data_IF_092877657469
#
_entry.id   IF_092877657469
#
_cell.length_a   1.000
_cell.length_b   1.000
_cell.length_c   1.000
_cell.angle_alpha   90.00
_cell.angle_beta   90.00
_cell.angle_gamma   90.00
#
_symmetry.space_group_name_H-M   'P 1'
#
loop_
_entity.id
_entity.type
_entity.pdbx_description
1 polymer ?
#
# COMPACT_ATOMS: atom_id res chain seq x y z
N UNK A 1 -24.70 -5.18 -3.31
CA UNK A 1 -25.34 -4.16 -3.21
C UNK A 1 -26.01 -4.05 -1.63
N UNK A 2 -27.39 -4.58 -1.35
CA UNK A 2 -27.81 -4.48 -0.35
C UNK A 2 -26.89 -4.20 0.92
N UNK A 3 -25.70 -5.55 1.48
CA UNK A 3 -24.73 -5.71 2.09
C UNK A 3 -23.98 -4.83 2.81
N UNK A 4 -24.00 -4.29 1.45
CA UNK A 4 -22.95 -2.97 1.61
C UNK A 4 -23.65 -1.39 2.20
N UNK A 5 -25.21 -1.24 1.61
CA UNK A 5 -26.20 -0.46 2.15
C UNK A 5 -26.63 -0.73 3.44
N UNK A 6 -26.87 -2.09 3.80
CA UNK A 6 -27.04 -2.46 5.12
C UNK A 6 -26.03 -2.18 6.22
N UNK A 7 -24.88 -2.47 5.61
CA UNK A 7 -23.54 -2.14 6.43
C UNK A 7 -23.39 -0.73 6.30
N UNK A 8 -23.58 0.27 5.54
CA UNK A 8 -23.34 2.08 5.41
C UNK A 8 -24.16 2.56 6.52
N UNK A 9 -25.53 2.01 6.79
CA UNK A 9 -26.53 2.52 7.39
C UNK A 9 -26.23 2.16 8.79
N UNK A 10 -25.76 1.49 9.22
CA UNK A 10 -25.74 0.70 10.58
C UNK A 10 -24.03 1.46 11.05
N UNK A 11 -23.02 1.69 10.28
CA UNK A 11 -22.18 2.64 10.58
C UNK A 11 -22.37 3.65 10.49
N UNK A 12 -23.42 4.54 10.06
CA UNK A 12 -24.02 5.86 10.40
C UNK A 12 -24.80 6.04 11.62
N UNK A 13 -25.75 5.01 11.90
CA UNK A 13 -27.35 5.16 12.30
C UNK A 13 -26.97 4.63 13.63
N UNK A 14 -26.17 3.35 13.62
CA UNK A 14 -26.01 2.25 14.68
C UNK A 14 -24.53 2.30 15.27
N UNK A 15 -23.84 3.28 16.08
CA UNK A 15 -22.44 2.91 15.89
C UNK A 15 -22.04 2.04 16.80
N UNK A 16 -22.88 1.67 17.92
CA UNK A 16 -22.94 0.50 18.89
C UNK A 16 -23.01 -0.61 18.46
N UNK A 17 -23.46 -0.96 17.90
CA UNK A 17 -23.36 -2.16 16.58
C UNK A 17 -22.51 -3.23 15.98
N UNK A 18 -21.86 -3.90 16.61
CA UNK A 18 -20.92 -4.81 15.94
C UNK A 18 -21.06 -5.02 14.60
N UNK A 19 -20.28 -4.66 13.51
CA UNK A 19 -20.71 -4.33 12.04
C UNK A 19 -19.69 -6.21 11.81
N UNK A 20 -20.79 -6.68 11.24
CA UNK A 20 -20.30 -7.89 11.05
C UNK A 20 -19.07 -8.30 9.69
N UNK A 21 -20.58 -7.67 8.12
CA UNK A 21 -19.76 -7.30 7.05
C UNK A 21 -19.46 -6.22 6.92
N UNK A 22 -18.29 -5.79 6.03
CA UNK A 22 -18.45 -4.31 5.24
C UNK A 22 -16.97 -4.61 5.62
N UNK A 23 -16.27 -4.35 6.70
CA UNK A 23 -15.12 -4.00 7.27
C UNK A 23 -13.86 -4.55 6.23
N UNK A 24 -13.13 -3.86 6.13
CA UNK A 24 -12.05 -4.68 5.45
C UNK A 24 -10.97 -5.97 6.12
N UNK A 25 -10.96 -5.58 7.68
CA UNK A 25 -10.38 -6.89 8.73
C UNK A 25 -11.17 -8.18 8.74
N UNK A 26 -12.70 -7.94 8.60
CA UNK A 26 -13.71 -9.14 8.58
C UNK A 26 -13.70 -9.91 8.13
N UNK A 27 -12.99 -9.74 6.31
CA UNK A 27 -13.61 -10.57 5.69
C UNK A 27 -11.46 -11.13 5.38
N UNK A 28 -10.49 -10.87 6.61
CA UNK A 28 -9.50 -11.77 6.61
C UNK A 28 -9.32 -13.10 6.53
N UNK A 29 -10.24 -13.35 7.55
CA UNK A 29 -10.54 -14.94 7.58
C UNK A 29 -10.98 -16.25 6.30
N UNK A 30 -11.60 -15.51 5.23
CA UNK A 30 -12.19 -15.81 4.31
C UNK A 30 -10.69 -15.81 3.53
N UNK A 31 -10.16 -14.50 3.11
CA UNK A 31 -9.12 -14.56 2.35
C UNK A 31 -8.13 -15.14 2.14
N UNK A 32 -7.64 -15.50 3.63
CA UNK A 32 -6.71 -16.60 3.92
C UNK A 32 -6.88 -18.11 3.50
N UNK A 33 -8.86 -18.16 3.43
CA UNK A 33 -8.78 -19.94 3.32
C UNK A 33 -8.16 -20.46 1.98
N UNK A 34 -8.61 -21.58 1.99
CA UNK A 34 -8.14 -22.40 0.53
C UNK A 34 -8.72 -21.75 -0.16
N UNK A 35 -7.65 -22.00 -1.46
CA UNK A 35 -8.13 -21.17 -2.73
C UNK A 35 -9.08 -22.23 -3.42
N UNK A 36 -8.84 -23.36 -3.09
CA UNK A 36 -9.16 -24.57 -4.14
C UNK A 36 -11.14 -24.21 -3.48
N UNK A 37 -11.23 -24.07 -2.83
CA UNK A 37 -12.69 -23.59 -2.06
C UNK A 37 -13.37 -21.97 -2.21
N UNK A 38 -12.14 -21.32 -2.79
CA UNK A 38 -12.97 -19.83 -3.16
C UNK A 38 -13.24 -20.03 -4.44
N UNK A 39 -14.38 -19.28 -4.44
CA UNK A 39 -14.90 -18.66 -6.49
C UNK A 39 -14.38 -17.27 -6.33
N UNK A 40 -14.66 -16.74 -7.67
CA UNK A 40 -14.66 -15.16 -8.00
C UNK A 40 -16.21 -14.85 -7.83
N UNK A 41 -16.49 -13.50 -8.04
CA UNK A 41 -17.79 -13.07 -7.57
C UNK A 41 -18.84 -13.47 -8.68
N UNK A 42 -17.87 -13.46 -9.91
CA UNK A 42 -18.56 -13.56 -11.30
C UNK A 42 -18.74 -14.93 -12.00
N UNK A 43 -19.27 -16.13 -11.06
CA UNK A 43 -19.14 -17.38 -11.40
C UNK A 43 -20.61 -17.61 -11.02
N UNK A 44 -21.45 -18.30 -11.76
CA UNK A 44 -22.88 -19.57 -11.26
C UNK A 44 -22.86 -19.43 -10.49
N UNK A 45 -23.94 -19.14 -9.42
CA UNK A 45 -23.90 -19.60 -7.90
C UNK A 45 -23.92 -20.93 -7.49
N UNK A 46 -24.31 -21.86 -8.81
CA UNK A 46 -23.97 -23.65 -8.34
C UNK A 46 -22.52 -24.43 -8.32
N UNK A 47 -21.57 -23.08 -8.64
CA UNK A 47 -20.23 -23.87 -8.56
C UNK A 47 -19.88 -23.30 -7.34
N UNK A 48 -20.38 -22.57 -6.45
CA UNK A 48 -20.63 -21.64 -5.39
C UNK A 48 -20.09 -22.96 -4.04
N UNK A 49 -19.16 -23.12 -3.33
CA UNK A 49 -19.20 -23.83 -2.53
C UNK A 49 -20.34 -23.70 -1.33
N UNK A 50 -20.92 -24.08 -0.62
CA UNK A 50 -22.67 -23.74 0.22
C UNK A 50 -21.87 -23.11 1.56
N UNK A 51 -20.93 -23.55 1.53
CA UNK A 51 -20.44 -23.32 3.35
C UNK A 51 -19.64 -21.85 3.15
N UNK A 52 -19.40 -21.43 1.77
CA UNK A 52 -18.56 -20.15 1.79
C UNK A 52 -19.81 -19.14 0.52
N UNK A 53 -20.94 -19.38 0.33
CA UNK A 53 -21.86 -18.92 -0.55
C UNK A 53 -21.95 -17.02 0.43
N UNK A 54 -21.98 -17.43 1.93
CA UNK A 54 -22.38 -16.29 2.50
C UNK A 54 -20.82 -15.08 2.29
N UNK A 55 -19.84 -15.21 2.31
CA UNK A 55 -18.82 -14.63 2.23
C UNK A 55 -18.39 -14.47 0.81
N UNK A 56 -18.52 -14.99 0.17
CA UNK A 56 -18.43 -14.76 -1.74
C UNK A 56 -19.46 -13.67 -2.08
N UNK A 57 -20.75 -14.43 -2.25
CA UNK A 57 -21.89 -13.31 -2.46
C UNK A 57 -22.55 -12.09 -1.59
N UNK A 58 -21.77 -12.01 -0.33
CA UNK A 58 -22.31 -10.85 0.67
C UNK A 58 -20.99 -9.94 1.04
N UNK A 59 -20.16 -10.98 1.62
CA UNK A 59 -19.17 -10.39 2.72
C UNK A 59 -18.16 -9.88 1.68
N UNK A 60 -17.66 -10.23 0.71
CA UNK A 60 -15.85 -9.95 -0.58
C UNK A 60 -16.36 -9.08 -1.35
N UNK A 61 -18.26 -8.92 -1.73
CA UNK A 61 -18.97 -7.70 -2.52
C UNK A 61 -18.63 -6.61 -1.73
N UNK A 62 -19.97 -6.60 -0.23
CA UNK A 62 -19.57 -5.55 0.84
C UNK A 62 -18.06 -4.92 0.85
N UNK A 63 -17.07 -5.47 1.47
CA UNK A 63 -16.18 -4.99 1.58
C UNK A 63 -15.37 -4.72 0.58
N UNK A 64 -15.60 -4.65 -0.58
CA UNK A 64 -14.57 -4.50 -1.81
C UNK A 64 -14.95 -2.96 -1.92
N UNK A 65 -17.04 -3.36 -2.06
CA UNK A 65 -17.37 -1.63 -2.06
C UNK A 65 -16.89 -0.58 -0.73
N UNK A 66 -16.80 -1.05 -0.10
CA UNK A 66 -16.34 -0.13 1.37
C UNK A 66 -14.87 -0.02 1.39
N UNK A 67 -14.02 -0.57 0.79
CA UNK A 67 -12.95 -0.02 0.26
C UNK A 67 -12.62 0.59 -1.04
N UNK A 68 -13.46 0.55 -2.10
CA UNK A 68 -13.57 1.21 -2.86
C UNK A 68 -13.78 2.49 -2.61
N UNK A 69 -14.66 3.12 -1.77
CA UNK A 69 -15.60 4.55 -1.22
C UNK A 69 -14.23 4.75 -0.44
N UNK A 70 -13.85 4.21 0.86
CA UNK A 70 -13.35 4.66 2.05
C UNK A 70 -11.33 5.13 1.50
N UNK A 71 -11.00 3.67 0.76
CA UNK A 71 -9.17 4.21 0.68
C UNK A 71 -9.31 4.21 -1.01
N UNK A 72 -10.13 3.81 -2.49
CA UNK A 72 -9.43 4.35 -3.90
C UNK A 72 -10.08 5.23 -3.71
N UNK A 73 -11.78 5.50 -3.95
CA UNK A 73 -12.00 7.05 -4.63
C UNK A 73 -12.32 7.76 -3.61
N UNK A 74 -12.58 7.71 -2.00
CA UNK A 74 -12.80 8.33 -0.96
C UNK A 74 -14.54 8.76 -1.21
N UNK A 75 -14.98 8.76 -0.20
CA UNK A 75 -16.44 9.10 0.41
C UNK A 75 -17.23 9.52 -0.56
N UNK A 76 -16.86 11.19 -0.84
CA UNK A 76 -17.62 11.99 -1.43
C UNK A 76 -17.71 11.53 -3.32
N UNK A 77 -16.54 11.23 -4.02
CA UNK A 77 -16.28 11.17 -5.54
C UNK A 77 -17.25 9.73 -5.56
N UNK A 78 -17.33 8.38 -4.84
CA UNK A 78 -17.98 7.13 -4.69
C UNK A 78 -19.27 7.45 -4.69
N UNK A 79 -19.97 8.33 -3.33
CA UNK A 79 -21.73 8.57 -3.10
C UNK A 79 -21.77 8.96 -4.38
N UNK A 80 -21.21 10.67 -4.90
CA UNK A 80 -21.96 10.91 -6.30
C UNK A 80 -22.09 9.94 -7.24
N UNK A 81 -20.75 8.81 -8.12
CA UNK A 81 -20.83 8.32 -8.69
C UNK A 81 -21.93 6.96 -8.28
N UNK A 82 -22.12 6.45 -6.74
CA UNK A 82 -23.01 5.81 -6.68
C UNK A 82 -25.13 6.29 -7.05
N UNK A 83 -24.59 7.46 -6.46
CA UNK A 83 -26.24 8.15 -7.02
C UNK A 83 -26.29 8.34 -8.33
N UNK A 84 -25.76 8.67 -8.91
CA UNK A 84 -25.59 8.51 -10.62
C UNK A 84 -26.39 7.36 -11.10
N UNK A 85 -25.34 5.96 -10.85
CA UNK A 85 -25.90 4.94 -11.23
C UNK A 85 -27.07 4.20 -10.67
N UNK A 86 -27.62 5.22 -9.31
CA UNK A 86 -29.27 4.84 -8.94
C UNK A 86 -30.29 5.52 -9.56
N UNK A 87 -29.34 6.68 -9.97
CA UNK A 87 -30.83 7.73 -10.83
C UNK A 87 -30.84 6.60 -12.40
N UNK A 88 -29.74 6.38 -12.99
CA UNK A 88 -29.91 5.93 -14.31
C UNK A 88 -30.66 4.96 -14.35
N UNK A 89 -30.56 3.31 -13.16
CA UNK A 89 -30.88 2.51 -13.06
C UNK A 89 -32.35 2.16 -12.47
N UNK A 90 -32.70 3.45 -11.94
CA UNK A 90 -34.02 3.45 -11.53
C UNK A 90 -35.28 2.55 -12.28
N UNK A 91 -36.08 1.72 -11.09
CA UNK A 91 -36.79 1.07 -11.50
C UNK A 91 -36.34 -0.58 -13.02
N UNK A 92 -35.50 -0.39 -13.43
CA UNK A 92 -34.70 -1.07 -14.15
C UNK A 92 -34.08 -2.52 -13.75
N UNK A 93 -33.49 -3.33 -14.39
CA UNK A 93 -32.80 -4.76 -14.05
C UNK A 93 -31.24 -4.68 -14.67
N UNK A 94 -30.62 -4.06 -14.03
CA UNK A 94 -28.72 -3.88 -13.85
C UNK A 94 -28.16 -5.28 -14.17
N UNK A 95 -27.28 -5.28 -15.03
CA UNK A 95 -26.29 -6.30 -14.65
C UNK A 95 -25.00 -5.75 -14.16
N UNK A 96 -24.19 -6.66 -13.25
CA UNK A 96 -22.99 -6.36 -13.24
C UNK A 96 -22.03 -4.90 -13.70
N UNK A 97 -22.09 -5.50 -15.25
CA UNK A 97 -21.43 -4.99 -16.04
C UNK A 97 -21.64 -3.29 -15.79
N UNK A 98 -23.01 -2.90 -16.17
CA UNK A 98 -23.81 -1.71 -15.43
C UNK A 98 -23.57 -0.74 -14.52
N UNK A 99 -23.24 -1.18 -13.81
CA UNK A 99 -22.68 -0.80 -12.17
C UNK A 99 -21.10 -0.50 -12.56
N UNK A 100 -20.22 -1.43 -13.00
CA UNK A 100 -18.69 -0.84 -13.37
C UNK A 100 -18.95 -0.22 -14.29
N UNK A 101 -19.35 0.05 -15.57
CA UNK A 101 -19.30 1.07 -15.97
C UNK A 101 -19.97 2.59 -15.88
N UNK A 102 -21.04 2.31 -15.05
CA UNK A 102 -21.97 3.60 -14.22
C UNK A 102 -20.54 4.24 -12.97
N UNK A 103 -20.20 3.60 -12.43
CA UNK A 103 -19.40 4.11 -11.40
C UNK A 103 -17.50 4.68 -12.14
N UNK A 104 -17.48 3.78 -13.24
CA UNK A 104 -16.33 4.38 -13.97
C UNK A 104 -16.36 5.61 -14.74
N UNK A 105 -17.77 6.02 -15.40
CA UNK A 105 -18.01 7.07 -15.96
C UNK A 105 -18.68 8.28 -15.52
N UNK A 106 -19.18 8.05 -13.65
CA UNK A 106 -19.76 9.53 -13.22
C UNK A 106 -18.32 9.81 -12.55
N UNK A 107 -17.47 8.83 -12.07
CA UNK A 107 -16.27 9.18 -11.27
C UNK A 107 -15.06 9.78 -11.64
N UNK A 108 -15.03 9.48 -13.45
CA UNK A 108 -13.52 9.50 -14.19
C UNK A 108 -12.24 8.92 -13.66
N UNK A 109 -12.76 7.70 -12.81
CA UNK A 109 -11.59 7.13 -12.39
C UNK A 109 -11.28 5.38 -13.35
N UNK A 110 -10.19 5.16 -13.20
CA UNK A 110 -9.98 3.49 -14.09
C UNK A 110 -10.18 2.99 -12.82
N UNK A 111 -11.20 1.81 -12.89
CA UNK A 111 -11.22 1.04 -11.82
C UNK A 111 -11.65 -0.89 -12.50
N UNK A 112 -10.70 -0.74 -13.86
CA UNK A 112 -10.75 -1.57 -14.43
C UNK A 112 -9.79 -2.71 -13.52
N UNK A 113 -8.60 -2.87 -12.87
CA UNK A 113 -8.23 -3.52 -11.93
C UNK A 113 -8.76 -3.98 -11.05
N UNK A 114 -9.47 -2.31 -10.32
CA UNK A 114 -10.23 -3.21 -9.19
C UNK A 114 -11.21 -4.05 -9.17
N UNK A 115 -12.10 -4.24 -10.27
CA UNK A 115 -13.17 -5.14 -10.92
C UNK A 115 -12.95 -6.36 -11.03
N UNK A 116 -11.40 -6.41 -11.77
CA UNK A 116 -10.44 -7.81 -12.45
C UNK A 116 -10.45 -8.29 -11.20
N UNK A 117 -9.15 -7.99 -10.02
CA UNK A 117 -9.03 -8.40 -8.70
C UNK A 117 -10.23 -8.75 -7.84
N UNK A 118 -11.18 -7.64 -7.49
CA UNK A 118 -11.96 -8.28 -6.38
C UNK A 118 -13.30 -9.65 -7.25
N UNK A 119 -13.54 -8.66 -8.39
CA UNK A 119 -14.76 -9.77 -8.87
C UNK A 119 -14.59 -11.10 -9.91
N UNK A 120 -13.51 -10.67 -10.57
CA UNK A 120 -12.90 -11.97 -11.43
C UNK A 120 -12.01 -13.29 -10.89
N UNK A 121 -11.25 -12.53 -10.00
CA UNK A 121 -10.37 -13.15 -9.57
C UNK A 121 -10.14 -13.77 -7.62
N UNK A 122 -9.17 -15.14 -7.35
CA UNK A 122 -9.72 -15.59 -6.55
C UNK A 122 -8.17 -14.89 -5.43
N UNK A 123 -7.56 -14.02 -5.71
CA UNK A 123 -6.34 -13.86 -5.47
C UNK A 123 -6.65 -12.86 -3.68
N UNK A 124 -5.74 -12.49 -3.32
CA UNK A 124 -5.83 -11.84 -1.45
C UNK A 124 -4.70 -10.92 -1.80
N UNK A 125 -4.43 -10.15 -0.41
CA UNK A 125 -3.98 -9.22 -0.17
C UNK A 125 -3.29 -9.58 0.56
N UNK A 126 -1.42 -9.35 0.34
CA UNK A 126 -0.90 -9.68 0.97
C UNK A 126 0.13 -9.23 0.83
N UNK A 127 0.59 -8.26 1.47
CA UNK A 127 1.26 -6.87 1.00
C UNK A 127 2.66 -6.89 2.51
N UNK A 128 3.86 -7.22 1.86
CA UNK A 128 4.85 -7.46 2.42
C UNK A 128 5.89 -6.04 2.75
N UNK A 129 6.85 -5.65 3.39
CA UNK A 129 7.78 -4.79 3.70
C UNK A 129 8.75 -5.68 3.63
N UNK A 130 9.44 -6.07 2.36
CA UNK A 130 10.79 -6.75 2.15
C UNK A 130 11.91 -6.09 2.66
N UNK A 131 12.07 -4.61 2.32
CA UNK A 131 13.81 -3.81 2.62
C UNK A 131 13.25 -2.17 2.50
N UNK A 132 13.76 -1.64 3.81
CA UNK A 132 13.89 -0.53 4.00
C UNK A 132 15.43 -0.20 3.71
N UNK A 133 16.04 1.02 2.98
CA UNK A 133 17.35 1.55 3.24
C UNK A 133 17.15 3.17 3.24
N UNK A 134 17.79 3.53 4.31
CA UNK A 134 17.92 4.88 4.70
C UNK A 134 19.25 5.35 4.03
N UNK A 135 19.27 6.85 3.62
CA UNK A 135 19.80 7.31 2.99
C UNK A 135 19.66 9.22 3.59
N UNK A 136 21.07 9.61 3.43
CA UNK A 136 21.37 10.95 3.35
C UNK A 136 21.98 11.68 2.32
N UNK A 137 21.66 12.61 2.46
CA UNK A 137 23.02 13.63 1.03
C UNK A 137 23.76 13.91 1.88
N UNK A 138 24.77 13.74 1.02
CA UNK A 138 26.41 14.14 2.10
C UNK A 138 26.68 15.41 1.36
N UNK A 139 27.00 17.12 2.21
CA UNK A 139 27.08 18.12 1.79
C UNK A 139 28.97 17.61 1.86
N UNK A 140 29.53 18.54 1.01
CA UNK A 140 30.53 19.05 1.06
C UNK A 140 30.81 19.87 1.33
N UNK A 141 30.88 20.26 2.12
CA UNK A 141 31.60 21.40 2.68
C UNK A 141 32.89 21.71 2.55
N UNK A 142 33.31 22.25 1.39
CA UNK A 142 34.62 22.66 0.86
C UNK A 142 35.03 23.64 1.29
N UNK A 143 35.82 23.22 2.28
CA UNK A 143 36.91 24.36 3.65
C UNK A 143 37.44 24.93 2.71
N UNK A 144 37.42 26.30 2.31
CA UNK A 144 37.95 26.89 1.44
C UNK A 144 39.67 26.98 1.12
N UNK A 145 40.20 26.00 2.28
CA UNK A 145 41.86 25.83 2.13
C UNK A 145 42.19 24.38 1.07
N UNK A 146 42.39 25.07 0.26
CA UNK A 146 43.39 23.97 -0.65
C UNK A 146 44.28 23.15 -0.35
N UNK A 147 43.17 21.73 -0.23
CA UNK A 147 44.79 20.26 -0.68
C UNK A 147 43.63 19.73 -1.13
N UNK A 148 44.12 19.35 -2.15
CA UNK A 148 43.21 18.20 -2.69
C UNK A 148 43.18 16.79 -1.79
N UNK A 149 42.30 16.50 -1.73
CA UNK A 149 41.64 15.13 -1.35
C UNK A 149 41.16 14.41 -2.37
N UNK A 150 42.14 13.69 -3.03
CA UNK A 150 41.42 12.59 -3.77
C UNK A 150 40.44 11.99 -3.19
N UNK A 151 39.44 12.26 -4.25
CA UNK A 151 37.99 11.56 -4.15
C UNK A 151 38.18 10.17 -5.03
N UNK A 152 38.36 8.96 -3.78
CA UNK A 152 37.92 7.88 -3.69
C UNK A 152 37.12 7.98 -4.00
N UNK A 153 36.51 7.64 -5.46
CA UNK A 153 35.44 7.07 -6.23
C UNK A 153 35.35 5.64 -5.87
N UNK A 154 34.89 5.53 -4.30
CA UNK A 154 34.43 4.42 -3.80
C UNK A 154 33.17 3.88 -5.11
N UNK A 155 33.50 3.04 -5.96
CA UNK A 155 32.57 2.42 -7.07
C UNK A 155 32.02 1.72 -6.12
N UNK A 156 30.95 2.27 -6.13
CA UNK A 156 29.60 0.95 -5.42
C UNK A 156 29.14 -0.30 -6.34
N UNK A 157 30.11 -0.72 -6.85
CA UNK A 157 30.63 -2.22 -7.64
C UNK A 157 31.04 -3.06 -6.89
N UNK A 158 31.39 -2.78 -5.49
CA UNK A 158 32.35 -3.61 -4.83
C UNK A 158 32.46 -3.66 -3.43
N UNK A 159 31.10 -4.28 -3.41
CA UNK A 159 30.44 -4.71 -2.03
C UNK A 159 29.57 -5.01 -1.66
N UNK A 160 29.41 -6.42 -2.26
CA UNK A 160 28.81 -7.64 -2.16
C UNK A 160 28.34 -8.18 -0.54
N UNK A 161 27.93 -7.53 0.12
CA UNK A 161 27.48 -7.94 1.46
C UNK A 161 25.98 -7.06 1.76
N UNK A 162 25.13 -7.90 0.60
CA UNK A 162 23.69 -7.81 0.82
C UNK A 162 23.02 -8.57 2.65
N UNK A 163 24.01 -8.34 3.50
CA UNK A 163 23.58 -8.43 4.87
C UNK A 163 21.94 -7.55 4.54
N UNK A 164 20.79 -8.24 4.75
CA UNK A 164 19.61 -7.66 5.19
C UNK A 164 19.47 -7.03 6.37
N UNK A 165 20.06 -5.71 6.56
CA UNK A 165 19.95 -4.49 7.52
C UNK A 165 18.68 -5.12 8.13
N UNK A 166 18.57 -5.85 9.27
CA UNK A 166 16.88 -6.24 9.43
C UNK A 166 16.55 -4.74 10.75
N UNK A 167 16.92 -3.48 10.86
CA UNK A 167 16.64 -2.95 11.58
C UNK A 167 16.99 -1.68 11.36
N UNK A 168 16.73 0.18 12.03
CA UNK A 168 17.62 1.37 11.20
C UNK A 168 19.31 1.61 12.22
N UNK A 169 19.38 0.52 13.18
CA UNK A 169 20.66 0.65 13.81
C UNK A 169 22.10 1.40 12.91
N UNK A 170 22.23 0.85 11.81
CA UNK A 170 23.44 1.34 11.31
C UNK A 170 23.59 2.05 11.00
N UNK A 171 22.33 2.77 11.09
CA UNK A 171 22.48 4.46 10.59
C UNK A 171 22.54 4.72 9.06
N UNK A 172 22.23 5.96 8.80
CA UNK A 172 21.90 6.19 7.08
C UNK A 172 23.29 5.99 6.47
N UNK A 173 23.58 5.92 5.00
CA UNK A 173 23.80 5.64 3.95
C UNK A 173 24.16 6.98 3.54
N UNK A 174 25.20 7.35 3.27
CA UNK A 174 25.78 8.86 2.93
C UNK A 174 25.33 8.24 1.02
N UNK A 175 24.66 9.08 0.31
CA UNK A 175 24.84 9.40 -1.03
C UNK A 175 25.73 11.03 -1.89
N UNK A 176 26.27 10.85 -2.64
CA UNK A 176 26.36 12.15 -3.46
C UNK A 176 25.82 12.26 -4.84
N UNK A 177 24.79 13.45 -4.59
CA UNK A 177 23.63 13.68 -5.79
C UNK A 177 24.34 14.16 -6.83
N UNK A 178 24.29 13.96 -7.96
CA UNK A 178 25.29 14.84 -8.87
C UNK A 178 24.09 15.40 -9.88
N UNK A 179 24.40 16.81 -10.02
CA UNK A 179 24.00 17.32 -11.26
C UNK A 179 23.51 16.72 -12.81
N UNK A 180 22.35 16.68 -13.25
CA UNK A 180 22.12 16.27 -14.57
C UNK A 180 23.35 16.42 -15.07
N UNK A 181 23.94 16.09 -16.06
CA UNK A 181 24.55 16.54 -17.57
C UNK A 181 23.88 17.13 -18.29
N UNK A 182 23.96 18.29 -18.72
CA UNK A 182 23.28 18.98 -19.47
C UNK A 182 23.17 17.87 -21.04
N UNK A 183 23.76 16.75 -21.44
CA UNK A 183 23.32 16.48 -22.57
C UNK A 183 22.37 15.78 -22.68
N UNK A 184 21.16 15.01 -21.18
CA UNK A 184 20.33 14.34 -21.07
C UNK A 184 18.80 15.35 -21.05
N UNK A 185 18.99 16.81 -21.29
CA UNK A 185 18.51 17.70 -21.46
C UNK A 185 17.97 17.91 -22.92
N UNK A 186 19.10 17.36 -23.90
CA UNK A 186 18.65 17.60 -25.60
C UNK A 186 18.42 19.15 -26.10
N UNK A 187 17.16 19.30 -26.44
CA UNK A 187 16.56 20.57 -26.96
C UNK A 187 15.76 21.22 -25.87
N UNK A 188 15.33 20.28 -25.29
CA UNK A 188 14.37 21.01 -23.98
C UNK A 188 15.21 22.38 -23.49
N UNK A 189 14.36 23.44 -23.41
CA UNK A 189 14.44 24.51 -22.80
C UNK A 189 14.37 24.59 -21.38
N UNK A 190 13.16 23.81 -21.05
CA UNK A 190 12.87 23.65 -19.87
C UNK A 190 14.31 22.67 -18.85
N UNK A 191 14.59 23.38 -18.18
CA UNK A 191 16.21 23.16 -16.96
C UNK A 191 15.17 23.08 -15.65
N UNK A 192 15.75 21.81 -15.00
CA UNK A 192 15.19 21.46 -13.53
C UNK A 192 16.13 22.33 -13.01
N UNK A 193 15.84 23.01 -11.70
CA UNK A 193 17.10 23.55 -11.12
C UNK A 193 17.42 22.77 -10.17
N UNK A 194 18.44 21.52 -9.81
CA UNK A 194 18.66 20.27 -9.93
C UNK A 194 19.66 20.64 -8.55
N UNK A 195 20.17 22.47 -8.36
CA UNK A 195 21.01 22.67 -7.11
C UNK A 195 19.77 22.64 -5.98
N UNK A 196 18.81 23.40 -6.72
CA UNK A 196 17.44 23.40 -5.56
C UNK A 196 17.16 22.42 -4.85
N UNK A 197 16.92 21.38 -5.65
CA UNK A 197 16.27 20.36 -5.38
C UNK A 197 17.30 19.74 -4.17
N UNK A 198 18.98 19.55 -4.70
CA UNK A 198 19.86 18.78 -3.92
C UNK A 198 19.66 19.88 -2.49
N UNK A 199 19.47 21.01 -2.55
CA UNK A 199 19.36 21.87 -1.03
C UNK A 199 17.99 21.69 -0.64
N UNK A 200 17.15 21.04 -0.95
CA UNK A 200 16.00 20.89 0.09
C UNK A 200 16.07 19.62 0.40
N UNK A 201 17.00 18.41 -0.20
CA UNK A 201 16.89 16.97 0.58
C UNK A 201 18.49 16.89 1.12
N UNK A 202 18.78 17.86 1.56
CA UNK A 202 20.02 18.03 2.25
C UNK A 202 19.65 17.57 4.04
N UNK A 203 18.95 18.58 4.16
CA UNK A 203 18.43 18.22 5.35
C UNK A 203 17.62 17.13 5.89
N UNK A 204 17.29 16.43 4.96
CA UNK A 204 16.28 15.46 4.82
C UNK A 204 16.44 13.53 4.85
N UNK A 205 15.69 12.97 5.46
CA UNK A 205 16.00 11.55 5.60
C UNK A 205 15.50 10.86 4.36
N UNK A 206 16.26 10.03 3.50
CA UNK A 206 15.74 9.60 2.12
C UNK A 206 15.77 8.40 2.53
N UNK A 207 14.31 7.94 2.59
CA UNK A 207 14.05 6.21 2.68
C UNK A 207 13.52 5.66 1.53
N UNK A 208 14.13 4.51 0.89
CA UNK A 208 13.90 3.66 0.02
C UNK A 208 12.66 2.75 0.55
N UNK A 209 11.88 2.20 0.62
CA UNK A 209 10.77 1.11 0.60
C UNK A 209 10.80 0.39 -0.26
N UNK A 210 10.84 -0.98 0.09
CA UNK A 210 10.44 -2.04 -1.67
C UNK A 210 9.37 -3.18 -0.58
N UNK A 211 8.50 -3.17 -1.19
CA UNK A 211 7.27 -3.42 -1.17
C UNK A 211 7.22 -4.68 -1.92
N UNK A 212 6.59 -5.96 -1.50
CA UNK A 212 6.48 -7.43 -2.47
C UNK A 212 4.84 -7.22 -2.17
N UNK A 213 4.59 -7.62 -3.43
CA UNK A 213 2.59 -8.32 -3.19
C UNK A 213 2.80 -9.92 -3.25
N UNK A 214 2.44 -10.18 -2.60
CA UNK A 214 2.64 -12.28 -2.87
C UNK A 214 1.11 -12.64 -2.94
N UNK A 215 0.03 -11.73 -2.67
CA UNK A 215 -1.16 -12.24 -2.64
C UNK A 215 -2.11 -12.45 -4.13
N UNK A 216 -1.25 -11.67 -4.85
CA UNK A 216 -1.74 -11.18 -6.31
C UNK A 216 -2.53 -10.27 -6.56
N UNK A 217 -3.49 -9.82 -5.29
CA UNK A 217 -4.10 -8.57 -5.64
C UNK A 217 -4.07 -7.29 -5.13
N UNK A 218 -3.91 -6.70 -6.32
CA UNK A 218 -3.46 -5.13 -6.31
C UNK A 218 -4.20 -4.60 -5.49
N UNK A 219 -3.62 -3.89 -4.62
CA UNK A 219 -4.68 -2.85 -3.85
C UNK A 219 -3.73 -1.32 -3.77
N UNK A 220 -3.80 0.09 -3.51
CA UNK A 220 -3.14 1.19 -2.90
C UNK A 220 -2.71 0.23 -1.40
N UNK A 221 -1.27 0.82 -1.43
CA UNK A 221 -0.18 1.00 -0.24
C UNK A 221 -0.46 2.00 1.11
N UNK A 222 -0.66 2.03 2.11
CA UNK A 222 -0.78 2.68 3.18
C UNK A 222 -0.03 2.12 4.08
N UNK A 223 0.73 3.69 4.41
CA UNK A 223 1.98 3.46 4.91
C UNK A 223 1.81 4.88 6.28
N UNK A 224 2.72 4.11 7.31
CA UNK A 224 2.67 4.61 8.63
C UNK A 224 4.32 4.57 8.82
N UNK A 225 4.55 5.52 8.85
CA UNK A 225 5.48 6.30 9.43
C UNK A 225 5.44 6.70 10.77
N UNK A 226 6.80 5.96 12.04
CA UNK A 226 6.89 6.10 13.27
C UNK A 226 7.90 6.87 13.54
N UNK A 227 8.05 8.42 14.05
CA UNK A 227 9.05 8.96 14.37
C UNK A 227 9.91 8.96 15.60
N UNK A 228 11.40 8.90 15.94
CA UNK A 228 11.43 9.10 16.89
C UNK A 228 11.04 9.49 18.38
N UNK A 229 10.55 10.78 17.94
CA UNK A 229 9.99 11.62 18.73
C UNK A 229 8.19 11.35 19.06
N UNK A 230 7.99 9.87 18.29
CA UNK A 230 6.55 9.45 18.47
C UNK A 230 5.60 9.98 17.79
N UNK A 231 5.83 11.18 17.19
CA UNK A 231 5.30 11.39 16.10
C UNK A 231 4.49 10.50 14.49
N UNK A 232 4.06 10.42 14.03
CA UNK A 232 2.88 9.52 13.30
C UNK A 232 2.69 10.39 12.32
N UNK A 233 2.93 9.72 10.95
CA UNK A 233 2.53 10.39 9.14
C UNK A 233 2.34 9.00 8.27
N UNK A 234 1.33 9.35 7.75
CA UNK A 234 0.36 8.84 6.82
C UNK A 234 0.69 8.91 5.34
N UNK A 235 1.48 8.32 4.65
CA UNK A 235 1.36 8.17 3.15
C UNK A 235 0.24 7.11 2.55
N UNK A 236 -0.52 7.37 1.72
CA UNK A 236 -0.97 7.02 0.69
C UNK A 236 -0.79 6.86 -0.35
N UNK A 237 -0.51 5.81 -1.47
CA UNK A 237 -0.03 5.44 -2.42
C UNK A 237 -0.46 4.75 -3.16
N UNK A 238 -1.37 5.35 -4.63
CA UNK A 238 -2.40 4.63 -5.03
C UNK A 238 -1.85 3.31 -6.27
N UNK A 239 -2.94 2.59 -6.51
CA UNK A 239 -3.08 1.20 -6.97
C UNK A 239 -2.12 0.94 -8.36
N UNK A 240 -1.52 2.28 -9.12
CA UNK A 240 -1.09 2.80 -10.38
C UNK A 240 0.99 2.72 -9.66
N UNK A 241 1.43 2.43 -8.78
CA UNK A 241 2.10 2.10 -8.60
C UNK A 241 3.16 0.60 -9.05
N UNK A 242 1.82 -0.40 -9.01
CA UNK A 242 1.76 -1.78 -9.55
C UNK A 242 1.63 -2.06 -11.22
N UNK A 243 1.28 -0.51 -11.93
CA UNK A 243 1.51 -1.01 -13.02
C UNK A 243 2.92 -1.31 -14.01
N UNK A 244 3.81 -1.28 -13.67
CA UNK A 244 5.13 -1.31 -14.03
C UNK A 244 5.90 -2.82 -13.90
N UNK A 245 5.09 -2.80 -12.57
CA UNK A 245 5.40 -4.71 -11.42
C UNK A 245 4.63 -4.67 -10.42
N UNK A 246 3.71 -5.91 -10.81
CA UNK A 246 2.64 -5.98 -9.92
C UNK A 246 3.20 -6.86 -8.49
N UNK A 247 4.30 -7.60 -8.78
CA UNK A 247 4.29 -8.26 -7.61
C UNK A 247 5.22 -7.40 -6.80
N UNK A 248 5.97 -6.61 -7.21
CA UNK A 248 7.11 -5.96 -6.40
C UNK A 248 7.66 -4.30 -7.40
N UNK A 249 7.24 -3.07 -6.14
CA UNK A 249 7.89 -1.99 -6.38
C UNK A 249 8.83 -1.37 -5.57
N UNK A 250 9.95 -0.72 -5.28
CA UNK A 250 10.33 -0.10 -4.74
C UNK A 250 10.49 1.81 -4.79
N UNK A 251 9.93 2.80 -4.11
CA UNK A 251 9.69 4.02 -3.78
C UNK A 251 10.54 4.26 -2.50
N UNK A 252 11.20 5.72 -2.94
CA UNK A 252 11.73 6.86 -2.28
C UNK A 252 10.74 7.79 -1.38
N UNK A 253 11.14 7.92 -0.32
CA UNK A 253 10.01 9.17 0.69
C UNK A 253 11.33 9.56 1.21
N UNK A 254 11.40 11.33 1.19
CA UNK A 254 11.83 12.12 2.08
C UNK A 254 11.32 12.65 2.75
N UNK A 255 12.00 12.22 4.59
CA UNK A 255 11.33 12.82 5.58
C UNK A 255 12.22 13.76 5.99
N UNK A 256 11.28 14.79 6.95
CA UNK A 256 12.24 15.59 7.85
C UNK A 256 12.66 15.02 9.23
N UNK A 257 12.11 13.95 9.87
CA UNK A 257 12.54 13.69 10.95
C UNK A 257 13.17 11.73 11.23
N UNK A 258 13.98 11.50 11.56
CA UNK A 258 14.36 10.40 11.96
C UNK A 258 13.36 9.08 11.92
N UNK A 259 13.11 8.23 11.14
CA UNK A 259 11.73 7.11 11.27
C UNK A 259 12.55 5.76 12.28
N UNK A 260 11.79 5.37 12.95
CA UNK A 260 11.75 4.08 14.38
C UNK A 260 11.13 2.86 12.99
N UNK A 261 9.94 3.74 12.95
CA UNK A 261 9.31 2.03 12.46
C UNK A 261 8.38 2.29 10.84
N UNK A 262 8.43 1.41 10.14
CA UNK A 262 6.96 1.71 8.71
C UNK A 262 6.26 0.61 8.87
N UNK A 263 5.14 0.59 8.76
CA UNK A 263 3.84 -0.28 8.71
C UNK A 263 3.32 -0.04 7.68
N UNK A 264 2.93 -1.01 7.00
CA UNK A 264 1.78 -0.96 5.98
C UNK A 264 0.55 -1.60 6.62
N UNK A 265 -0.44 -0.68 6.08
CA UNK A 265 -1.94 -1.07 6.45
C UNK A 265 -1.97 -1.18 8.05
N UNK A 266 -1.79 -0.16 8.26
CA UNK A 266 -1.88 0.14 10.10
C UNK A 266 -3.43 -0.10 10.36
N UNK A 267 -4.26 1.01 9.07
CA UNK A 267 -5.62 0.48 9.45
C UNK A 267 -6.36 -0.16 9.33
N UNK A 268 -5.64 -1.35 8.66
CA UNK A 268 -6.59 -2.59 8.16
C UNK A 268 -7.45 -2.60 7.36
N UNK A 269 -7.43 -1.36 6.42
CA UNK A 269 -8.18 -0.78 5.20
C UNK A 269 -8.18 -2.03 4.21
N UNK A 270 -7.09 -2.68 3.69
CA UNK A 270 -7.13 -3.19 2.86
C UNK A 270 -6.96 -4.52 2.36
N UNK A 271 -7.61 -5.36 3.60
CA UNK A 271 -7.69 -6.95 3.54
C UNK A 271 -6.44 -7.55 3.53
N UNK A 272 -5.33 -7.07 4.02
CA UNK A 272 -4.22 -7.92 4.17
C UNK A 272 -4.04 -8.99 5.21
N UNK A 273 -4.12 -10.20 4.62
CA UNK A 273 -3.75 -11.26 5.33
C UNK A 273 -2.61 -11.84 6.26
N UNK A 274 -1.75 -10.53 6.21
CA UNK A 274 -0.46 -11.42 6.68
C UNK A 274 -0.04 -10.03 7.54
N UNK A 275 -0.26 -9.87 8.48
CA UNK A 275 -0.07 -8.50 9.16
C UNK A 275 1.07 -8.44 10.03
N UNK A 276 1.70 -9.85 10.20
CA UNK A 276 3.22 -9.66 10.59
C UNK A 276 4.69 -9.46 10.07
N UNK A 277 4.15 -9.46 8.65
CA UNK A 277 5.20 -8.75 7.60
C UNK A 277 4.95 -7.23 7.04
N UNK A 278 4.34 -6.86 7.83
CA UNK A 278 3.95 -5.36 7.59
C UNK A 278 4.85 -4.38 8.12
N UNK A 279 5.20 -4.91 8.79
CA UNK A 279 6.13 -4.10 9.93
C UNK A 279 7.75 -3.85 9.87
N UNK A 280 8.26 -2.77 9.82
CA UNK A 280 10.26 -3.03 9.35
C UNK A 280 10.32 -2.22 10.49
N UNK A 281 11.42 -2.24 10.98
CA UNK A 281 11.60 -3.81 11.77
C UNK A 281 10.80 -4.31 11.76
N UNK A 282 11.42 -5.49 11.97
CA UNK A 282 10.58 -6.77 11.74
C UNK A 282 10.87 -6.94 13.55
N UNK A 283 9.09 -6.78 14.28
CA UNK A 283 9.34 -7.21 15.86
C UNK A 283 9.93 -9.09 15.87
N UNK A 284 10.93 -9.19 16.67
CA UNK A 284 11.17 -10.15 16.89
C UNK A 284 10.06 -10.95 17.62
N UNK A 285 9.53 -11.79 17.03
CA UNK A 285 8.54 -12.61 17.39
C UNK A 285 9.54 -13.56 18.96
N UNK A 286 8.39 -13.31 19.90
CA UNK A 286 9.46 -14.37 20.92
C UNK A 286 9.07 -15.60 20.42
N UNK A 287 9.96 -16.38 20.50
CA UNK A 287 10.32 -18.07 20.28
C UNK A 287 9.43 -18.47 21.19
N UNK A 288 8.60 -19.94 20.12
CA UNK A 288 7.28 -20.78 20.79
C UNK A 288 7.88 -21.21 21.72
N UNK A 289 9.28 -21.39 22.23
CA UNK A 289 9.81 -21.85 23.80
C UNK A 289 10.21 -20.85 24.38
N UNK A 290 10.19 -19.18 24.19
CA UNK A 290 9.93 -18.80 25.34
C UNK A 290 8.66 -18.28 25.81
N UNK A 291 7.62 -18.39 24.63
CA UNK A 291 6.01 -18.65 25.06
C UNK A 291 5.91 -19.71 25.98
N UNK A 292 6.29 -20.99 25.49
CA UNK A 292 6.35 -21.99 26.51
C UNK A 292 7.23 -22.06 28.26
N UNK A 293 8.25 -21.18 28.07
CA UNK A 293 9.03 -21.21 29.63
C UNK A 293 7.23 -20.47 30.20
N UNK A 294 7.80 -19.16 29.78
CA UNK A 294 6.28 -18.16 29.93
C UNK A 294 4.71 -18.85 30.75
N UNK A 295 4.57 -19.89 30.05
CA UNK A 295 3.50 -20.93 30.26
C UNK A 295 3.47 -21.90 31.65
N UNK A 296 4.94 -21.91 31.96
CA UNK A 296 5.47 -22.77 32.76
C UNK A 296 5.88 -22.24 34.16
N UNK A 297 5.20 -20.92 34.49
CA UNK A 297 5.85 -20.56 35.85
C UNK A 297 4.22 -19.54 35.95
#
# INVERSE_FOLDING_TARGET
MNSFLEHRTRAENYPEIPLGRGPAANLVPYMKGATDLKRPLMVNSETVVRQNFGNEQYAKCATALNILRETVMGPELFDKAFKEYSQRWAFKHPKPADFFRSMEDASAVDLDWFWRGWYYSTDNVDMTVDKVKWFKVKTEKTNLEGKEKNVTTKDLATGNSDKAVNDFSNGPTYITVLPTNDRFYGEFRSRIDDKAIINKLEDKNIYEVTISNKGGLVMPVIIEWTYKDGSKEIDRIPAEIWRLNENKFTKSFAKSKEVVSVSVDPMKETTDVNTDDNVFPRAAQPSKFEELKKKSN
#
